data_IF_849419925493
#
_entry.id   IF_849419925493
#
_cell.length_a   1.000
_cell.length_b   1.000
_cell.length_c   1.000
_cell.angle_alpha   90.00
_cell.angle_beta   90.00
_cell.angle_gamma   90.00
#
_symmetry.space_group_name_H-M   'P 1'
#
loop_
_entity.id
_entity.type
_entity.pdbx_description
1 polymer ?
#
# COMPACT_ATOMS: atom_id res chain seq x y z
N UNK A 1 -23.17 64.53 32.06
CA UNK A 1 -22.72 62.76 31.49
C UNK A 1 -22.28 62.46 30.40
N UNK A 2 -21.39 62.71 30.20
CA UNK A 2 -20.56 61.81 28.98
C UNK A 2 -20.83 60.40 28.36
N UNK A 3 -21.61 59.91 28.01
CA UNK A 3 -21.21 58.40 27.71
C UNK A 3 -20.31 58.36 26.44
N UNK A 4 -19.59 57.54 26.87
CA UNK A 4 -18.25 56.97 25.80
C UNK A 4 -18.98 55.48 25.44
N UNK A 5 -18.90 56.03 24.06
CA UNK A 5 -19.16 54.75 23.24
C UNK A 5 -18.06 54.14 22.80
N UNK A 6 -17.35 52.84 23.40
CA UNK A 6 -16.46 51.65 23.40
C UNK A 6 -16.74 51.17 22.00
N UNK A 7 -16.54 51.25 20.60
CA UNK A 7 -16.70 50.30 19.67
C UNK A 7 -15.71 49.66 19.87
N UNK A 8 -15.90 47.72 19.68
CA UNK A 8 -15.05 47.21 19.95
C UNK A 8 -14.55 46.60 18.20
N UNK A 9 -13.38 47.08 17.79
CA UNK A 9 -12.96 46.78 16.97
C UNK A 9 -12.38 45.26 16.70
N UNK A 10 -13.35 44.72 16.26
CA UNK A 10 -13.17 43.09 15.70
C UNK A 10 -12.00 42.40 14.34
N UNK A 11 -10.82 42.78 15.21
CA UNK A 11 -9.79 42.35 14.10
C UNK A 11 -10.04 40.65 13.42
N UNK A 12 -11.16 40.58 12.14
CA UNK A 12 -10.97 39.36 11.56
C UNK A 12 -9.46 39.04 11.42
N UNK A 13 -8.40 37.93 11.87
CA UNK A 13 -7.70 37.71 11.31
C UNK A 13 -8.28 36.65 10.24
N UNK A 14 -8.03 36.90 9.04
CA UNK A 14 -8.04 35.95 8.22
C UNK A 14 -7.12 35.19 7.96
N UNK A 15 -7.38 33.72 8.46
CA UNK A 15 -6.71 32.48 8.07
C UNK A 15 -6.49 32.78 6.43
N UNK A 16 -5.61 33.06 5.55
CA UNK A 16 -5.22 32.82 4.69
C UNK A 16 -4.30 31.65 4.30
N UNK A 17 -5.34 30.64 3.83
CA UNK A 17 -4.85 29.37 3.71
C UNK A 17 -4.09 29.82 2.47
N UNK A 18 -2.60 29.63 2.31
CA UNK A 18 -2.14 29.43 1.33
C UNK A 18 -2.65 28.62 0.53
N UNK A 19 -3.48 28.67 -0.58
CA UNK A 19 -3.17 27.01 -1.49
C UNK A 19 -1.85 27.10 -1.90
N UNK A 20 -1.23 25.97 -1.76
CA UNK A 20 0.04 25.37 -1.75
C UNK A 20 0.11 24.53 -3.02
N UNK A 21 0.21 25.20 -4.38
CA UNK A 21 0.07 24.21 -5.53
C UNK A 21 1.58 23.68 -5.27
N UNK A 22 0.95 21.63 -5.20
CA UNK A 22 1.81 21.21 -5.40
C UNK A 22 2.36 20.29 -6.46
N UNK A 23 3.51 20.35 -6.91
CA UNK A 23 4.30 19.99 -8.28
C UNK A 23 3.79 18.89 -8.81
N UNK A 24 3.02 17.86 -7.48
CA UNK A 24 2.70 16.44 -8.03
C UNK A 24 1.32 16.48 -7.11
N UNK A 25 0.52 15.84 -7.52
CA UNK A 25 -1.08 15.17 -6.66
C UNK A 25 -0.55 14.01 -6.30
N UNK A 26 0.04 13.65 -5.03
CA UNK A 26 0.46 12.18 -4.85
C UNK A 26 -1.16 10.93 -5.24
N UNK A 27 -1.23 9.86 -5.76
CA UNK A 27 -1.72 9.07 -5.65
C UNK A 27 -1.96 8.06 -4.86
N UNK A 28 -3.17 7.96 -3.65
CA UNK A 28 -2.84 7.48 -2.08
C UNK A 28 -3.61 6.18 -2.63
N UNK A 29 -2.84 4.91 -2.35
CA UNK A 29 -3.43 4.16 -2.31
C UNK A 29 -3.23 3.43 -0.81
N UNK A 30 -4.09 1.76 -0.62
CA UNK A 30 -3.52 0.85 0.27
C UNK A 30 -2.70 -0.26 -0.15
N UNK A 31 -1.36 -0.41 0.73
CA UNK A 31 -0.90 -1.95 0.56
C UNK A 31 -0.70 -2.85 1.95
N UNK A 32 -0.70 -3.80 1.57
CA UNK A 32 -0.80 -5.16 2.52
C UNK A 32 0.63 -5.36 1.87
N UNK A 33 1.23 -5.96 3.09
CA UNK A 33 2.94 -6.96 2.83
C UNK A 33 2.58 -8.03 3.77
N UNK A 34 2.58 -8.88 3.14
CA UNK A 34 2.71 -10.56 3.82
C UNK A 34 4.00 -10.99 3.34
N UNK A 35 5.12 -10.83 4.77
CA UNK A 35 6.05 -11.44 4.72
C UNK A 35 7.07 -12.95 5.22
N UNK A 36 6.98 -13.96 4.98
CA UNK A 36 7.17 -15.48 4.92
C UNK A 36 8.29 -16.28 4.30
N UNK A 37 8.17 -17.21 5.09
CA UNK A 37 8.86 -18.43 4.50
C UNK A 37 8.53 -19.41 4.11
N UNK A 38 9.55 -19.74 2.50
CA UNK A 38 8.83 -21.48 1.88
C UNK A 38 8.77 -22.36 2.99
N UNK A 39 7.57 -23.12 3.23
CA UNK A 39 7.03 -24.49 3.31
C UNK A 39 8.18 -25.59 3.04
N UNK A 40 8.85 -26.71 3.14
CA UNK A 40 9.55 -27.62 3.20
C UNK A 40 9.35 -28.02 1.86
N UNK A 41 10.33 -27.87 0.50
CA UNK A 41 10.31 -28.24 -0.59
C UNK A 41 9.64 -26.88 -0.80
N UNK A 42 9.38 -25.83 -1.14
CA UNK A 42 8.66 -25.23 -1.63
C UNK A 42 9.29 -23.74 -2.20
N UNK A 43 9.10 -23.06 -3.48
CA UNK A 43 9.77 -21.98 -4.02
C UNK A 43 8.70 -21.08 -4.59
N UNK A 44 9.17 -20.21 -5.03
CA UNK A 44 8.93 -18.84 -6.00
C UNK A 44 7.60 -19.36 -6.86
N UNK A 45 8.46 -20.79 -7.78
CA UNK A 45 7.32 -21.38 -8.56
C UNK A 45 6.09 -21.69 -8.36
N UNK A 46 6.24 -22.55 -6.65
CA UNK A 46 4.59 -22.71 -6.36
C UNK A 46 3.81 -21.41 -5.88
N UNK A 47 4.69 -20.53 -5.31
CA UNK A 47 3.64 -19.08 -5.29
C UNK A 47 3.24 -18.82 -6.43
N UNK A 48 3.95 -18.51 -7.52
CA UNK A 48 3.31 -18.17 -8.92
C UNK A 48 2.59 -19.39 -8.95
N UNK A 49 2.42 -20.80 -9.02
CA UNK A 49 1.12 -21.21 -9.34
C UNK A 49 0.12 -21.75 -8.48
N UNK A 50 0.51 -20.61 -7.14
CA UNK A 50 -0.74 -20.10 -5.93
C UNK A 50 -1.33 -19.40 -6.65
N UNK A 51 -0.55 -17.85 -6.80
CA UNK A 51 -0.76 -16.94 -7.36
C UNK A 51 -2.02 -17.22 -8.52
N UNK A 52 -2.07 -18.08 -9.60
CA UNK A 52 -3.06 -18.24 -10.26
C UNK A 52 -4.17 -18.64 -9.96
N UNK A 53 -4.28 -19.61 -8.71
CA UNK A 53 -5.48 -20.31 -8.14
C UNK A 53 -6.17 -18.76 -7.16
N UNK A 54 -5.27 -18.21 -6.93
CA UNK A 54 -5.95 -16.70 -6.05
C UNK A 54 -7.12 -16.34 -7.50
N UNK A 55 -5.74 -15.76 -8.38
CA UNK A 55 -6.69 -14.83 -9.34
C UNK A 55 -7.71 -15.69 -10.10
N UNK A 56 -7.49 -17.05 -10.35
CA UNK A 56 -9.26 -17.74 -10.98
C UNK A 56 -10.13 -17.36 -9.97
N UNK A 57 -9.84 -17.85 -8.38
CA UNK A 57 -10.87 -17.17 -7.51
C UNK A 57 -11.82 -16.17 -7.84
N UNK A 58 -10.48 -15.10 -7.80
CA UNK A 58 -10.59 -13.32 -7.43
C UNK A 58 -11.36 -13.42 -8.54
N UNK A 59 -11.25 -13.79 -9.46
CA UNK A 59 -11.98 -13.36 -11.16
C UNK A 59 -13.58 -13.37 -10.89
N UNK A 60 -13.73 -15.03 -9.83
CA UNK A 60 -15.36 -15.14 -9.67
C UNK A 60 -16.15 -14.47 -8.83
N UNK A 61 -15.29 -13.48 -7.96
CA UNK A 61 -15.86 -12.75 -7.19
C UNK A 61 -16.55 -11.22 -7.39
N UNK A 62 -17.31 -11.60 -8.58
CA UNK A 62 -18.42 -10.13 -8.88
C UNK A 62 -17.61 -8.57 -9.17
N UNK A 63 -15.97 -8.95 -9.58
CA UNK A 63 -15.21 -7.68 -10.05
C UNK A 63 -14.78 -7.42 -8.63
N UNK A 64 -14.82 -7.77 -7.51
CA UNK A 64 -14.50 -7.21 -6.36
C UNK A 64 -12.54 -6.84 -6.44
N UNK A 65 -12.35 -7.58 -7.18
CA UNK A 65 -10.75 -7.77 -7.17
C UNK A 65 -9.90 -7.05 -7.94
N UNK A 66 -11.36 -6.35 -9.15
CA UNK A 66 -10.32 -6.21 -10.41
C UNK A 66 -9.56 -4.21 -10.19
N UNK A 67 -9.41 -3.78 -9.59
CA UNK A 67 -8.81 -2.85 -8.90
C UNK A 67 -7.25 -3.07 -8.45
N UNK A 68 -7.67 -4.28 -8.17
CA UNK A 68 -5.96 -4.69 -6.82
C UNK A 68 -5.12 -5.39 -8.09
N UNK A 69 -3.93 -4.82 -7.70
CA UNK A 69 -2.53 -5.61 -7.67
C UNK A 69 -1.67 -6.07 -6.74
N UNK A 70 -1.10 -7.36 -7.77
CA UNK A 70 -0.36 -8.47 -6.78
C UNK A 70 0.74 -8.05 -7.58
N UNK A 71 2.30 -7.80 -6.09
CA UNK A 71 3.68 -8.14 -7.02
C UNK A 71 3.93 -9.48 -5.53
N UNK A 72 5.08 -10.24 -6.02
CA UNK A 72 5.75 -11.23 -5.52
C UNK A 72 7.16 -10.67 -5.39
N UNK A 73 7.74 -10.20 -4.12
CA UNK A 73 8.78 -10.07 -3.70
C UNK A 73 9.75 -11.32 -3.05
N UNK A 74 10.82 -11.26 -3.82
CA UNK A 74 12.15 -12.26 -3.31
C UNK A 74 12.57 -11.23 -2.72
N UNK A 75 13.21 -11.57 -1.73
CA UNK A 75 14.51 -10.68 -1.07
C UNK A 75 16.01 -11.23 -2.19
N UNK A 76 16.39 -9.60 -2.49
CA UNK A 76 18.19 -9.84 -2.98
C UNK A 76 18.65 -8.95 -2.24
N UNK A 77 20.13 -8.93 -1.55
CA UNK A 77 21.06 -8.27 -1.07
C UNK A 77 20.10 -7.91 0.29
N UNK A 78 19.71 -8.64 1.00
CA UNK A 78 19.08 -8.73 2.27
C UNK A 78 20.22 -8.63 3.40
N UNK A 79 20.44 -7.95 4.45
CA UNK A 79 21.74 -8.59 5.72
C UNK A 79 20.77 -9.91 6.37
N UNK A 80 20.15 -10.59 6.39
CA UNK A 80 19.66 -11.78 6.49
C UNK A 80 18.54 -12.50 5.15
N UNK A 81 19.56 -13.51 4.76
CA UNK A 81 18.58 -14.21 3.61
C UNK A 81 18.02 -14.86 4.08
N UNK A 82 18.05 -15.26 5.27
CA UNK A 82 17.04 -16.35 5.90
C UNK A 82 15.79 -16.32 6.68
N UNK A 83 15.54 -14.80 7.01
CA UNK A 83 14.51 -14.29 7.63
C UNK A 83 12.83 -13.88 6.43
N UNK A 84 13.42 -14.16 5.62
CA UNK A 84 11.82 -13.90 4.12
C UNK A 84 12.58 -14.55 2.98
N UNK A 85 12.04 -15.61 2.84
CA UNK A 85 12.32 -15.69 1.49
C UNK A 85 11.16 -15.08 0.43
N UNK A 86 9.75 -14.77 0.88
CA UNK A 86 9.19 -14.06 -0.24
C UNK A 86 8.38 -13.00 0.24
N UNK A 87 8.12 -12.02 -0.34
CA UNK A 87 6.66 -11.19 0.24
C UNK A 87 5.87 -10.82 -0.18
N UNK A 88 4.54 -11.10 -0.62
CA UNK A 88 2.79 -10.97 -1.16
C UNK A 88 2.65 -9.76 -0.70
N UNK A 89 2.36 -8.68 -1.93
CA UNK A 89 1.98 -7.32 -1.60
C UNK A 89 1.03 -7.33 -2.63
N UNK A 90 -0.46 -7.10 -1.72
CA UNK A 90 -1.48 -6.11 -2.34
C UNK A 90 -1.31 -4.69 -2.80
N UNK A 91 -1.93 -4.14 -4.00
CA UNK A 91 -2.16 -2.73 -3.78
C UNK A 91 -3.62 -2.80 -4.12
N UNK A 92 -4.34 -1.59 -3.25
CA UNK A 92 -5.54 -1.27 -3.26
C UNK A 92 -5.46 0.17 -3.25
N UNK A 93 -6.08 0.69 -4.56
CA UNK A 93 -6.92 1.85 -4.81
C UNK A 93 -7.97 3.14 -3.81
N UNK A 94 -8.40 2.09 -3.01
CA UNK A 94 -8.99 2.69 -1.45
C UNK A 94 -9.06 1.24 -0.34
N UNK A 95 -9.15 1.65 0.60
CA UNK A 95 -9.58 1.59 1.72
C UNK A 95 -10.78 0.42 1.92
N UNK A 96 -11.95 1.57 1.01
CA UNK A 96 -13.44 0.32 0.87
C UNK A 96 -12.91 -0.56 0.08
N UNK A 97 -12.36 -0.53 -1.48
CA UNK A 97 -12.22 -1.51 -1.65
C UNK A 97 -11.32 -2.68 -1.17
N UNK A 98 -10.32 -2.71 -0.77
CA UNK A 98 -9.45 -3.10 0.13
C UNK A 98 -10.73 -3.82 1.47
N UNK A 99 -11.59 -3.19 2.52
CA UNK A 99 -12.17 -3.84 3.21
C UNK A 99 -13.38 -4.67 2.64
N UNK A 100 -13.72 -4.35 1.36
CA UNK A 100 -14.98 -4.91 0.55
C UNK A 100 -13.96 -6.44 0.05
N UNK A 101 -12.85 -6.14 -0.42
CA UNK A 101 -11.88 -7.54 -0.88
C UNK A 101 -11.93 -8.64 0.55
N UNK A 102 -11.36 -7.77 1.73
CA UNK A 102 -11.19 -8.52 2.99
C UNK A 102 -12.86 -9.46 3.44
N UNK A 103 -13.71 -8.67 3.28
CA UNK A 103 -15.13 -9.42 3.55
C UNK A 103 -15.41 -10.64 2.74
N UNK A 104 -15.23 -10.19 1.22
CA UNK A 104 -15.51 -11.63 0.33
C UNK A 104 -14.67 -12.56 0.42
N UNK A 105 -13.41 -11.91 0.77
CA UNK A 105 -12.12 -13.31 1.46
C UNK A 105 -12.71 -14.30 2.62
N UNK A 106 -13.27 -13.68 3.56
CA UNK A 106 -13.78 -14.33 4.76
C UNK A 106 -15.07 -15.37 4.02
N UNK A 107 -16.20 -14.67 3.20
CA UNK A 107 -17.31 -14.90 3.22
C UNK A 107 -17.19 -15.79 1.87
N UNK A 108 -16.77 -15.65 1.13
CA UNK A 108 -16.63 -16.48 -0.42
C UNK A 108 -15.36 -17.35 0.00
N UNK A 109 -14.94 -17.88 0.87
CA UNK A 109 -14.55 -19.20 0.85
C UNK A 109 -12.66 -19.08 0.32
N UNK A 110 -11.99 -17.82 0.33
CA UNK A 110 -10.87 -17.56 0.35
C UNK A 110 -9.92 -18.28 1.34
N UNK A 111 -10.44 -18.64 2.66
CA UNK A 111 -9.97 -19.23 4.14
C UNK A 111 -8.95 -20.56 2.83
N UNK A 112 -9.77 -21.02 2.20
CA UNK A 112 -9.24 -22.47 1.54
C UNK A 112 -7.88 -22.24 1.05
N UNK A 113 -7.96 -21.75 0.22
CA UNK A 113 -6.84 -21.61 -0.70
C UNK A 113 -5.67 -21.08 0.05
N UNK A 114 -5.88 -20.59 1.58
CA UNK A 114 -4.21 -20.52 2.30
C UNK A 114 -4.06 -21.72 2.80
N UNK A 115 -5.07 -22.92 2.85
CA UNK A 115 -4.37 -24.35 3.22
C UNK A 115 -3.40 -24.96 2.49
N UNK A 116 -3.61 -24.21 1.09
CA UNK A 116 -2.41 -24.64 0.14
C UNK A 116 -1.79 -23.66 -0.12
N UNK A 117 -1.12 -22.39 0.53
CA UNK A 117 -0.15 -21.66 0.40
C UNK A 117 1.06 -22.11 0.40
N UNK A 118 1.95 -22.03 -0.36
CA UNK A 118 3.10 -22.68 -0.01
C UNK A 118 4.76 -22.16 1.19
N UNK A 119 3.81 -20.62 1.69
CA UNK A 119 4.49 -19.89 2.41
C UNK A 119 4.07 -20.58 4.21
N UNK A 120 4.78 -19.84 4.84
CA UNK A 120 4.32 -19.27 5.78
C UNK A 120 4.60 -17.77 6.42
N UNK A 121 3.59 -16.98 6.68
CA UNK A 121 3.14 -15.87 6.79
C UNK A 121 4.07 -15.76 8.11
N UNK A 122 5.01 -14.95 9.05
CA UNK A 122 5.68 -14.98 10.00
C UNK A 122 4.88 -13.30 10.50
N UNK A 123 4.71 -12.48 9.50
CA UNK A 123 4.54 -11.04 9.25
C UNK A 123 4.29 -9.97 8.46
N UNK A 124 2.38 -9.60 8.94
CA UNK A 124 2.02 -8.63 7.77
C UNK A 124 1.91 -6.64 8.09
N UNK A 125 2.19 -6.08 7.33
CA UNK A 125 2.49 -5.03 7.47
C UNK A 125 1.38 -4.11 6.47
N UNK A 126 -0.09 -3.22 7.03
CA UNK A 126 -0.92 -2.98 6.48
C UNK A 126 -0.21 -1.15 6.20
N UNK A 127 -0.34 -0.57 5.14
CA UNK A 127 0.61 0.78 4.84
C UNK A 127 -0.41 1.44 4.10
N UNK A 128 -0.29 2.72 3.95
CA UNK A 128 -0.70 4.00 3.16
C UNK A 128 0.71 3.97 2.23
N UNK A 129 0.05 4.45 0.81
CA UNK A 129 1.23 4.61 -0.01
C UNK A 129 0.75 5.73 -0.74
N UNK A 130 1.78 6.45 -0.90
CA UNK A 130 1.90 7.44 -1.97
C UNK A 130 2.80 7.44 -3.09
N UNK A 131 2.07 7.53 -4.36
CA UNK A 131 2.65 7.30 -5.99
C UNK A 131 3.12 8.52 -6.00
N UNK A 132 4.49 9.28 -6.16
CA UNK A 132 4.89 10.07 -6.37
C UNK A 132 5.43 10.44 -7.82
N UNK A 133 5.72 9.61 -8.36
CA UNK A 133 6.10 9.09 -10.11
C UNK A 133 5.30 8.26 -10.92
N UNK A 134 5.08 8.56 -11.66
CA UNK A 134 4.27 7.47 -12.91
C UNK A 134 5.49 6.10 -13.12
N UNK A 135 5.26 4.88 -12.22
CA UNK A 135 6.00 3.51 -12.50
C UNK A 135 5.93 3.59 -14.44
N UNK A 136 6.64 2.31 -14.64
CA UNK A 136 6.87 1.88 -15.92
C UNK A 136 5.45 0.98 -15.54
N UNK A 137 5.12 0.81 -16.76
CA UNK A 137 3.67 0.30 -17.14
C UNK A 137 4.63 -1.49 -16.99
N UNK A 138 4.10 -2.27 -16.35
CA UNK A 138 4.07 -3.30 -15.87
C UNK A 138 3.21 -4.40 -16.28
N UNK A 139 3.09 -5.63 -17.17
CA UNK A 139 2.42 -6.45 -17.10
C UNK A 139 2.15 -7.63 -16.52
N UNK A 140 1.31 -8.45 -16.43
CA UNK A 140 1.81 -9.94 -15.67
C UNK A 140 3.09 -10.59 -15.93
N UNK A 141 3.87 -10.78 -14.91
CA UNK A 141 4.79 -12.01 -14.71
C UNK A 141 6.08 -10.91 -15.59
N UNK A 142 5.89 -9.30 -15.61
CA UNK A 142 6.95 -8.63 -15.90
C UNK A 142 7.65 -9.07 -14.43
N UNK A 143 9.60 -8.77 -14.50
CA UNK A 143 9.60 -8.27 -13.34
C UNK A 143 10.27 -6.83 -13.46
N UNK A 144 10.65 -6.69 -12.11
CA UNK A 144 11.19 -5.36 -11.41
C UNK A 144 12.17 -5.35 -10.55
N UNK A 145 12.73 -4.73 -10.28
CA UNK A 145 13.81 -4.62 -8.90
C UNK A 145 13.31 -3.29 -8.16
N UNK A 146 12.63 -3.51 -6.87
CA UNK A 146 12.18 -3.34 -5.66
C UNK A 146 13.40 -2.60 -4.67
N UNK A 147 13.04 -0.87 -4.53
CA UNK A 147 14.37 -1.21 -3.01
C UNK A 147 14.03 -0.09 -2.00
N UNK A 148 13.96 -0.87 -0.61
CA UNK A 148 12.89 -0.37 0.09
C UNK A 148 14.37 0.30 1.22
N UNK A 149 13.50 1.75 1.73
CA UNK A 149 14.96 2.50 2.65
C UNK A 149 13.84 2.82 3.62
N UNK A 150 14.30 2.45 5.04
CA UNK A 150 13.91 3.79 6.31
C UNK A 150 14.00 5.08 6.04
N UNK A 151 13.29 5.99 6.02
CA UNK A 151 13.86 7.04 5.74
C UNK A 151 13.23 7.97 6.76
N UNK A 152 13.86 9.10 7.34
CA UNK A 152 13.57 10.21 8.41
C UNK A 152 13.08 11.26 7.76
N UNK A 153 12.31 12.60 8.01
CA UNK A 153 12.39 14.01 7.13
C UNK A 153 13.56 14.79 8.35
N UNK A 154 14.61 15.43 7.17
CA UNK A 154 15.19 16.47 8.07
C UNK A 154 14.48 17.37 8.63
N UNK A 155 15.35 18.87 9.92
CA UNK A 155 14.18 19.50 10.36
C UNK A 155 13.63 20.37 10.11
N UNK A 156 12.80 20.86 10.00
CA UNK A 156 11.48 21.57 9.07
C UNK A 156 11.40 21.10 7.63
N UNK A 157 11.45 19.82 7.53
CA UNK A 157 10.88 19.19 6.45
C UNK A 157 9.88 18.37 6.70
N UNK A 158 8.80 18.07 6.03
CA UNK A 158 7.68 17.20 5.77
C UNK A 158 7.39 15.83 4.99
N UNK A 159 6.51 15.26 5.40
CA UNK A 159 6.45 14.37 4.23
C UNK A 159 6.22 14.38 2.88
N UNK A 160 5.48 15.78 2.98
CA UNK A 160 4.95 16.11 1.80
C UNK A 160 6.07 17.06 0.65
N UNK A 161 6.95 17.32 1.66
CA UNK A 161 7.96 18.30 1.29
C UNK A 161 9.28 17.13 0.04
N UNK A 162 9.01 15.84 0.54
CA UNK A 162 9.54 14.78 -0.11
C UNK A 162 8.93 14.71 -1.99
N UNK A 163 7.82 15.11 -2.04
CA UNK A 163 6.81 14.95 -3.34
C UNK A 163 7.45 15.86 -4.16
N UNK A 164 7.98 17.13 -3.96
CA UNK A 164 8.22 18.43 -5.03
C UNK A 164 9.86 18.33 -5.28
N UNK A 165 10.71 17.44 -4.57
CA UNK A 165 11.88 17.16 -5.23
C UNK A 165 12.20 16.71 -6.53
#
# INVERSE_FOLDING_TARGET
MKHLLLIPFLFSIGSFAQDVEFKYEPVINKAEYYMGTYKNGKDLNDMVMWYNKFADWADDQDGVYDNMTVALLSPYFNSDMSAIDVIWVNNWPSPVEQFKALETWVTGGGDKLLKTLPSVNSEQVDAWQWTISNPAELGVGDMMYATYADCSNADGYSNRSVYDL
#
